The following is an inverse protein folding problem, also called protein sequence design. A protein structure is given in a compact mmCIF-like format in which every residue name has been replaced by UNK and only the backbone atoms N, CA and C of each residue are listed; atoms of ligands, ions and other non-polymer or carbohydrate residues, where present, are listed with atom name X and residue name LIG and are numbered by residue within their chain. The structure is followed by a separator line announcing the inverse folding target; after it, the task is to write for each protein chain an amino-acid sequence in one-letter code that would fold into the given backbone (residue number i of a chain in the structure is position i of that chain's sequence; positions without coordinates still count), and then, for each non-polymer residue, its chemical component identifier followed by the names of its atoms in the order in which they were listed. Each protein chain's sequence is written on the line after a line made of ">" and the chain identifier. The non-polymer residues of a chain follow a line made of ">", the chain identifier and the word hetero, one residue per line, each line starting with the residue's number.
data_IF_498182236279
#
_entry.id   IF_498182236279
#
_cell.length_a   1.000
_cell.length_b   1.000
_cell.length_c   1.000
_cell.angle_alpha   90.00
_cell.angle_beta   90.00
_cell.angle_gamma   90.00
#
_symmetry.space_group_name_H-M   'P 1'
#
loop_
_entity.id
_entity.type
_entity.pdbx_description
1 polymer ?
#
# COMPACT_ATOMS: atom_id res chain seq x y z
N UNK A 1 -5.70 -7.56 -20.99
CA UNK A 1 -6.74 -6.76 -21.46
C UNK A 1 -7.19 -6.15 -20.37
N UNK A 2 -7.39 -6.43 -18.79
CA UNK A 2 -7.71 -5.48 -18.05
C UNK A 2 -6.72 -5.93 -16.84
N UNK A 3 -6.38 -4.78 -15.68
CA UNK A 3 -6.21 -5.52 -14.50
C UNK A 3 -6.34 -4.63 -13.43
N UNK A 4 -6.60 -5.35 -12.35
CA UNK A 4 -6.81 -4.27 -10.95
C UNK A 4 -5.89 -4.11 -10.25
N UNK A 5 -5.50 -3.28 -9.54
CA UNK A 5 -4.51 -2.89 -8.71
C UNK A 5 -4.91 -2.20 -7.41
N UNK A 6 -4.79 -3.12 -6.45
CA UNK A 6 -5.14 -2.60 -4.87
C UNK A 6 -4.12 -2.26 -4.37
N UNK A 7 -4.04 -1.25 -3.94
CA UNK A 7 -2.94 -0.26 -3.17
C UNK A 7 -1.22 -0.58 -3.76
N UNK A 8 -1.14 -0.35 -4.67
CA UNK A 8 0.59 -0.79 -5.45
C UNK A 8 1.13 0.00 -4.67
N UNK A 9 2.52 -1.30 -3.82
CA UNK A 9 3.27 -0.80 -3.37
C UNK A 9 4.08 0.46 -4.46
N UNK A 10 5.22 0.93 -3.24
CA UNK A 10 5.88 2.05 -4.55
C UNK A 10 7.55 1.57 -3.61
N UNK A 11 7.26 0.23 -3.06
CA UNK A 11 8.81 -0.06 -2.72
C UNK A 11 9.30 -0.51 -3.50
N UNK A 12 10.76 -0.97 -3.78
CA UNK A 12 11.37 -2.23 -4.97
C UNK A 12 12.76 -1.87 -4.50
N UNK A 13 13.53 -3.10 -4.66
CA UNK A 13 14.84 -3.20 -4.67
C UNK A 13 15.79 -3.55 -6.22
N UNK A 14 17.09 -2.64 -5.53
CA UNK A 14 18.02 -3.26 -6.69
C UNK A 14 18.44 -4.50 -6.79
N UNK A 15 18.91 -5.05 -7.49
CA UNK A 15 19.82 -6.26 -7.49
C UNK A 15 20.90 -6.65 -6.64
N UNK A 16 21.73 -5.49 -5.99
CA UNK A 16 22.58 -5.34 -5.06
C UNK A 16 22.09 -5.33 -3.75
N UNK A 17 20.90 -4.55 -3.75
CA UNK A 17 20.13 -4.52 -2.46
C UNK A 17 19.34 -5.69 -2.19
N UNK A 18 18.73 -6.63 -2.93
CA UNK A 18 18.57 -7.76 -3.13
C UNK A 18 19.46 -8.99 -2.59
N UNK A 19 20.85 -9.10 -3.33
CA UNK A 19 21.62 -9.76 -2.86
C UNK A 19 22.68 -9.39 -1.28
N UNK A 20 22.03 -8.36 -0.93
CA UNK A 20 22.66 -8.26 0.41
C UNK A 20 21.64 -8.58 1.29
N UNK A 21 20.35 -8.18 1.10
CA UNK A 21 19.06 -8.76 2.03
C UNK A 21 19.33 -10.01 1.86
N UNK A 22 19.66 -10.66 0.52
CA UNK A 22 19.91 -12.41 0.69
C UNK A 22 20.77 -12.87 1.67
N UNK A 23 21.88 -12.35 1.41
CA UNK A 23 23.37 -12.42 2.46
C UNK A 23 23.21 -12.44 4.39
N UNK A 24 22.68 -11.50 4.11
CA UNK A 24 21.68 -11.35 5.45
C UNK A 24 20.58 -12.30 6.40
N UNK A 25 19.81 -12.98 5.18
CA UNK A 25 19.26 -13.88 5.58
C UNK A 25 19.95 -15.04 6.07
N UNK A 26 21.12 -15.47 5.27
CA UNK A 26 22.05 -16.48 4.90
C UNK A 26 22.80 -16.57 5.72
N UNK A 27 23.28 -15.80 7.00
CA UNK A 27 23.99 -15.43 8.23
C UNK A 27 22.87 -15.92 9.22
N UNK A 28 21.61 -15.32 9.36
CA UNK A 28 20.83 -15.79 10.20
C UNK A 28 20.00 -16.96 10.30
N UNK A 29 20.54 -17.68 9.14
CA UNK A 29 20.06 -19.34 9.26
C UNK A 29 21.42 -19.86 9.61
N UNK A 30 22.75 -19.44 9.48
CA UNK A 30 23.78 -20.30 9.46
C UNK A 30 24.39 -21.01 8.23
N UNK A 31 24.03 -20.86 6.88
CA UNK A 31 24.08 -21.34 5.68
C UNK A 31 24.97 -20.35 4.95
N UNK A 32 25.66 -21.00 3.91
CA UNK A 32 25.80 -20.04 2.40
C UNK A 32 24.87 -19.64 1.74
N UNK A 33 24.34 -18.45 1.26
CA UNK A 33 23.44 -17.59 0.35
C UNK A 33 22.59 -19.24 -0.87
N UNK A 34 23.82 -19.96 -1.64
CA UNK A 34 23.37 -20.74 -2.61
C UNK A 34 22.29 -21.87 -1.78
N UNK A 35 22.83 -22.57 -0.73
CA UNK A 35 21.71 -23.49 0.52
C UNK A 35 20.51 -23.00 0.84
N UNK A 36 20.27 -21.89 0.94
CA UNK A 36 18.66 -21.06 1.00
C UNK A 36 17.85 -21.43 0.12
N UNK A 37 17.72 -21.95 -0.86
CA UNK A 37 16.96 -22.67 -1.72
C UNK A 37 16.30 -24.33 -1.21
N UNK A 38 17.66 -25.17 -0.40
CA UNK A 38 17.43 -26.15 0.37
C UNK A 38 16.79 -25.50 1.43
N UNK A 39 16.35 -24.52 2.30
CA UNK A 39 15.95 -24.70 3.59
C UNK A 39 14.58 -24.74 3.42
N UNK A 40 13.83 -25.34 4.72
CA UNK A 40 12.23 -25.63 4.88
C UNK A 40 11.86 -24.34 5.00
N UNK A 41 10.91 -24.04 4.36
CA UNK A 41 10.03 -22.65 5.01
C UNK A 41 9.51 -22.14 6.14
N UNK A 42 9.30 -23.34 7.12
CA UNK A 42 9.57 -22.74 8.67
C UNK A 42 10.67 -21.71 8.98
N UNK A 43 11.91 -22.61 8.69
CA UNK A 43 13.30 -21.87 9.20
C UNK A 43 13.19 -20.77 8.48
N UNK A 44 13.22 -20.55 6.96
CA UNK A 44 13.27 -19.08 5.97
C UNK A 44 12.67 -18.37 7.06
N UNK A 45 11.25 -18.35 7.58
CA UNK A 45 10.46 -17.64 8.20
C UNK A 45 10.66 -17.21 9.57
N UNK A 46 11.31 -17.87 10.57
CA UNK A 46 11.94 -17.98 11.54
C UNK A 46 13.39 -17.06 11.15
N UNK A 47 14.26 -17.38 10.17
CA UNK A 47 15.13 -16.20 9.91
C UNK A 47 14.66 -14.67 9.67
N UNK A 48 13.79 -14.63 8.89
CA UNK A 48 12.81 -13.69 8.68
C UNK A 48 12.54 -12.63 9.84
N UNK A 49 11.87 -13.52 10.61
CA UNK A 49 11.50 -12.62 12.16
C UNK A 49 12.74 -12.16 12.87
N UNK A 50 13.45 -13.20 13.03
CA UNK A 50 15.28 -12.31 13.43
C UNK A 50 15.87 -11.18 12.94
N UNK A 51 15.76 -11.24 11.66
CA UNK A 51 16.28 -10.31 10.72
C UNK A 51 15.27 -8.95 10.87
N UNK A 52 14.29 -9.28 10.99
CA UNK A 52 13.23 -7.98 11.33
C UNK A 52 13.59 -7.62 12.54
N UNK A 53 13.52 -8.03 13.59
CA UNK A 53 13.80 -8.05 15.33
C UNK A 53 14.86 -6.78 14.91
N UNK A 54 16.13 -7.39 14.36
CA UNK A 54 17.32 -6.27 14.25
C UNK A 54 17.35 -5.44 12.89
N UNK A 55 16.43 -5.27 12.00
CA UNK A 55 16.69 -4.26 10.93
C UNK A 55 17.09 -3.17 10.32
N UNK A 56 16.74 -2.46 12.33
CA UNK A 56 17.96 -1.46 12.35
C UNK A 56 19.13 -1.00 11.92
N UNK A 57 20.00 -2.34 12.09
CA UNK A 57 21.64 -2.41 12.06
C UNK A 57 21.58 -2.44 10.79
N UNK A 58 20.98 -2.68 9.65
CA UNK A 58 21.44 -2.15 8.32
C UNK A 58 20.52 -0.75 7.47
N UNK A 59 19.94 0.12 9.00
CA UNK A 59 19.58 0.94 8.52
C UNK A 59 20.25 2.37 7.55
N UNK A 60 21.83 2.28 7.50
CA UNK A 60 22.44 2.71 6.49
C UNK A 60 22.94 2.83 5.75
N UNK A 61 22.61 0.96 6.03
CA UNK A 61 22.81 0.48 4.59
C UNK A 61 21.76 0.12 3.35
N UNK A 62 21.07 -0.18 3.74
CA UNK A 62 19.56 -0.74 3.30
C UNK A 62 18.00 1.28 3.04
N UNK A 63 18.55 1.81 4.23
CA UNK A 63 18.00 3.45 4.01
C UNK A 63 16.27 2.81 4.44
N UNK A 64 15.39 2.88 2.99
CA UNK A 64 14.07 2.96 3.11
C UNK A 64 13.46 1.39 3.89
N UNK A 65 14.06 0.55 3.21
CA UNK A 65 13.78 -0.76 2.97
C UNK A 65 13.87 -1.04 4.73
N UNK A 66 14.98 -0.66 5.35
CA UNK A 66 15.17 -0.75 6.93
C UNK A 66 14.00 0.14 7.67
N UNK A 67 14.26 1.26 7.32
CA UNK A 67 13.18 2.03 8.22
C UNK A 67 12.06 1.93 7.86
N UNK A 68 11.57 1.56 6.60
CA UNK A 68 10.24 0.80 6.88
C UNK A 68 9.61 -0.71 7.81
N UNK A 69 10.67 -1.50 7.74
CA UNK A 69 10.90 -3.13 8.37
C UNK A 69 9.88 -3.56 7.02
N UNK A 70 10.83 -3.41 5.34
CA UNK A 70 10.33 -4.01 3.86
C UNK A 70 11.77 -4.96 3.38
N UNK A 71 12.18 -5.72 4.13
CA UNK A 71 13.70 -6.44 3.41
C UNK A 71 13.17 -6.76 2.16
N UNK A 72 12.26 -7.10 1.74
CA UNK A 72 11.83 -8.01 0.93
C UNK A 72 10.86 -7.48 -0.16
N UNK A 73 11.24 -6.89 -1.74
CA UNK A 73 9.98 -6.69 -2.33
C UNK A 73 10.24 -6.66 -3.83
N UNK A 74 9.70 -6.16 -4.90
CA UNK A 74 10.04 -6.75 -6.16
C UNK A 74 11.34 -6.15 -6.59
N UNK A 75 12.61 -6.67 -7.11
CA UNK A 75 13.51 -6.39 -7.92
C UNK A 75 13.07 -5.61 -8.84
N UNK A 76 13.72 -4.58 -9.55
CA UNK A 76 14.41 -4.09 -10.90
C UNK A 76 15.16 -4.48 -11.35
N UNK A 77 15.67 -5.59 -12.10
CA UNK A 77 16.48 -6.55 -12.28
C UNK A 77 17.07 -6.92 -13.93
N UNK A 78 16.02 -5.91 -14.46
CA UNK A 78 16.43 -5.33 -15.88
C UNK A 78 15.72 -6.35 -16.98
N UNK A 79 15.57 -7.75 -16.28
CA UNK A 79 15.21 -8.30 -17.44
C UNK A 79 13.15 -9.09 -17.31
N UNK A 80 12.81 -9.23 -16.49
CA UNK A 80 11.57 -9.30 -15.99
C UNK A 80 11.03 -8.44 -14.78
N UNK A 81 11.32 -7.10 -14.67
CA UNK A 81 10.74 -6.04 -14.59
C UNK A 81 11.76 -4.73 -14.32
N UNK A 82 11.82 -4.72 -15.58
CA UNK A 82 13.27 -3.51 -16.17
C UNK A 82 12.98 -2.00 -15.70
N UNK A 83 11.59 -1.55 -15.02
CA UNK A 83 11.43 -0.86 -14.20
C UNK A 83 10.58 -0.45 -13.38
N UNK A 84 10.21 0.37 -12.86
CA UNK A 84 8.96 0.76 -11.66
C UNK A 84 7.49 0.76 -13.26
N UNK A 85 6.45 0.10 -12.48
CA UNK A 85 5.09 -0.05 -12.94
C UNK A 85 4.61 1.21 -13.55
N UNK A 86 4.63 2.20 -12.85
CA UNK A 86 4.64 3.64 -13.84
C UNK A 86 5.68 4.34 -14.73
N UNK A 87 6.62 3.66 -14.95
CA UNK A 87 7.48 3.87 -15.92
C UNK A 87 7.70 3.14 -17.01
N UNK A 88 6.81 1.62 -16.58
CA UNK A 88 6.64 0.96 -17.67
C UNK A 88 5.46 0.60 -18.33
N UNK A 89 4.34 0.99 -17.87
CA UNK A 89 3.17 1.22 -18.10
C UNK A 89 2.70 1.66 -19.39
N UNK A 90 1.99 0.62 -20.48
CA UNK A 90 2.22 1.25 -21.95
C UNK A 90 1.15 1.38 -22.54
N UNK A 91 -0.32 1.99 -21.79
CA UNK A 91 -1.52 2.54 -22.12
C UNK A 91 -2.14 1.67 -22.78
N UNK A 92 -2.39 -0.03 -22.68
CA UNK A 92 -2.52 -1.27 -23.50
C UNK A 92 -3.64 -1.75 -22.76
N UNK A 93 -3.18 -1.86 -21.38
CA UNK A 93 -4.03 -2.81 -20.06
C UNK A 93 -4.72 -1.76 -19.99
N UNK A 94 -6.33 -1.86 -19.70
CA UNK A 94 -7.35 -1.08 -19.01
C UNK A 94 -7.23 -1.07 -17.39
N UNK A 95 -7.30 -0.46 -17.04
CA UNK A 95 -6.75 0.06 -15.50
C UNK A 95 -7.32 0.35 -14.29
N UNK A 96 -7.95 -0.60 -13.33
CA UNK A 96 -8.67 -0.27 -12.26
C UNK A 96 -7.71 -0.05 -11.42
N UNK A 97 -7.29 1.27 -10.59
CA UNK A 97 -6.45 1.39 -9.67
C UNK A 97 -7.03 1.96 -8.56
N UNK A 98 -6.17 1.81 -7.27
CA UNK A 98 -6.63 2.25 -5.97
C UNK A 98 -6.09 2.02 -4.56
N UNK A 99 -6.64 2.74 -3.64
CA UNK A 99 -5.78 2.38 -2.33
C UNK A 99 -7.18 2.57 -0.95
N UNK A 100 -6.62 2.20 -0.24
CA UNK A 100 -7.24 2.64 1.16
C UNK A 100 -6.82 3.79 1.63
N UNK A 101 -7.56 4.49 2.58
CA UNK A 101 -7.05 6.07 2.99
C UNK A 101 -6.06 5.75 4.15
N UNK A 102 -6.30 4.83 4.79
CA UNK A 102 -5.30 5.03 5.89
C UNK A 102 -4.37 3.70 5.96
N UNK A 103 -3.47 3.56 4.73
CA UNK A 103 -2.99 2.69 4.66
C UNK A 103 -1.57 1.87 5.89
N UNK A 104 -1.14 3.13 6.21
CA UNK A 104 -0.18 2.52 7.59
C UNK A 104 -0.72 2.34 8.94
N UNK A 105 -2.23 2.71 8.63
CA UNK A 105 -2.57 2.52 10.30
C UNK A 105 -2.53 1.38 11.07
N UNK A 106 -2.78 -0.13 9.65
CA UNK A 106 -2.96 -1.51 10.27
C UNK A 106 -1.66 -2.07 10.69
N UNK A 107 -0.67 -0.98 10.35
CA UNK A 107 1.48 -1.69 10.61
C UNK A 107 1.06 -0.97 11.91
N UNK A 108 0.65 0.00 12.24
CA UNK A 108 0.91 0.98 13.40
C UNK A 108 0.29 -0.29 14.48
N UNK A 109 -1.18 -0.54 14.35
CA UNK A 109 -1.57 -0.74 15.20
C UNK A 109 -0.73 -2.66 15.25
N UNK A 110 -0.34 -3.09 14.73
CA UNK A 110 -0.19 -5.07 14.82
C UNK A 110 1.26 -4.53 15.42
N UNK A 111 1.90 -3.20 15.55
CA UNK A 111 3.15 -2.92 15.92
C UNK A 111 2.86 -2.79 17.43
N UNK A 112 1.32 -2.00 17.85
CA UNK A 112 1.57 -1.77 19.03
C UNK A 112 1.67 0.25 19.23
N UNK A 113 2.28 0.70 17.72
CA UNK A 113 2.41 2.09 17.80
C UNK A 113 1.20 2.50 17.65
N UNK A 114 -0.17 2.32 17.58
CA UNK A 114 -1.22 3.72 17.20
C UNK A 114 -1.27 4.54 18.44
N UNK A 115 -1.76 5.76 18.27
CA UNK A 115 -1.59 6.48 19.57
C UNK A 115 -0.59 7.05 19.88
N UNK A 116 0.40 6.59 19.94
CA UNK A 116 1.67 6.71 20.45
C UNK A 116 3.09 7.33 19.62
N UNK A 117 2.36 7.98 18.14
CA UNK A 117 3.92 8.26 17.48
C UNK A 117 4.09 9.72 18.10
N UNK A 118 5.25 9.78 18.53
CA UNK A 118 6.10 11.17 18.80
C UNK A 118 6.40 12.42 17.74
N UNK A 119 6.50 13.25 18.19
CA UNK A 119 7.10 14.23 17.12
C UNK A 119 8.36 14.18 16.39
N UNK A 120 9.22 13.80 17.27
CA UNK A 120 10.74 13.20 16.61
C UNK A 120 10.35 11.87 15.50
N UNK A 121 9.69 10.71 16.12
CA UNK A 121 9.26 9.86 15.10
C UNK A 121 8.34 10.86 13.58
N UNK A 122 7.89 10.80 13.94
CA UNK A 122 7.09 11.50 12.80
C UNK A 122 7.79 12.32 12.02
N UNK A 123 8.85 13.15 12.30
CA UNK A 123 9.56 14.19 12.00
C UNK A 123 10.56 13.61 11.23
N UNK A 124 11.24 12.06 11.71
CA UNK A 124 12.18 10.92 11.24
C UNK A 124 11.25 10.76 9.72
N UNK A 125 10.15 9.75 9.99
CA UNK A 125 9.52 9.27 9.40
C UNK A 125 9.25 10.96 7.79
N UNK A 126 9.26 11.74 8.17
CA UNK A 126 8.87 12.88 6.94
C UNK A 126 10.47 12.77 6.17
N UNK A 127 11.33 12.77 7.20
CA UNK A 127 12.86 13.39 6.54
C UNK A 127 13.40 11.64 5.45
N UNK A 128 12.95 10.88 6.05
CA UNK A 128 13.27 9.54 5.26
C UNK A 128 12.23 9.34 4.25
N UNK A 129 11.07 9.47 3.98
CA UNK A 129 9.72 8.64 3.05
C UNK A 129 9.13 10.70 2.42
N UNK A 130 9.19 11.04 2.50
CA UNK A 130 8.48 12.38 1.81
C UNK A 130 9.44 12.81 1.26
N UNK A 131 8.83 13.64 -0.12
CA UNK A 131 9.37 14.48 -0.87
C UNK A 131 9.94 15.69 -0.14
N UNK A 132 9.11 16.69 0.17
CA UNK A 132 8.94 18.07 1.11
C UNK A 132 8.91 17.52 2.11
N UNK A 133 9.64 17.08 3.49
CA UNK A 133 9.31 16.69 5.02
C UNK A 133 9.02 18.24 5.14
N UNK A 134 9.21 19.41 5.14
CA UNK A 134 8.36 20.60 5.72
C UNK A 134 6.82 21.01 5.13
N UNK A 135 6.73 20.75 3.93
CA UNK A 135 5.12 20.73 3.58
C UNK A 135 3.94 19.86 4.34
N UNK A 136 5.12 18.54 4.49
CA UNK A 136 4.40 17.67 5.55
C UNK A 136 3.70 18.16 6.84
N UNK A 137 5.15 18.83 7.73
CA UNK A 137 5.08 19.14 8.64
C UNK A 137 4.22 20.60 8.85
N UNK A 138 3.84 21.20 7.90
CA UNK A 138 2.64 22.67 7.85
C UNK A 138 1.45 22.23 7.55
N UNK A 139 1.56 21.03 6.99
CA UNK A 139 0.24 20.72 6.28
C UNK A 139 -0.52 19.33 7.34
N UNK A 140 0.14 18.59 7.75
CA UNK A 140 -0.28 18.08 9.23
C UNK A 140 0.39 17.92 9.99
N UNK A 141 0.19 18.53 11.40
CA UNK A 141 0.75 19.14 12.26
C UNK A 141 0.39 18.28 13.64
N UNK A 142 -0.41 17.37 13.65
CA UNK A 142 -0.63 15.99 14.73
C UNK A 142 0.76 15.41 14.31
N UNK A 143 1.37 14.22 15.08
CA UNK A 143 2.41 14.01 14.69
C UNK A 143 2.12 12.84 14.53
N UNK A 144 0.66 11.97 15.13
CA UNK A 144 0.20 10.89 14.83
C UNK A 144 -0.37 10.46 13.22
N UNK A 145 -1.24 11.35 12.84
CA UNK A 145 -1.70 12.05 11.55
C UNK A 145 -0.66 12.06 10.51
N UNK A 146 0.76 13.17 10.86
CA UNK A 146 1.87 13.23 9.72
C UNK A 146 2.04 12.02 9.81
N UNK A 147 2.73 11.09 10.22
CA UNK A 147 3.46 9.85 10.93
C UNK A 147 2.48 8.68 9.44
N UNK A 148 1.44 8.81 9.75
CA UNK A 148 0.07 7.73 8.89
C UNK A 148 0.27 8.52 7.45
N UNK A 149 0.25 9.63 7.27
CA UNK A 149 0.08 9.92 5.96
C UNK A 149 1.14 9.82 5.23
N UNK A 150 2.30 10.81 5.67
CA UNK A 150 3.73 10.10 5.14
C UNK A 150 4.13 8.89 4.80
N UNK A 151 3.62 7.84 5.77
CA UNK A 151 3.96 6.36 5.30
C UNK A 151 2.80 5.59 4.65
N UNK A 152 1.64 6.23 4.55
CA UNK A 152 0.57 5.78 3.52
C UNK A 152 1.00 6.30 2.15
N UNK A 153 1.14 7.38 1.61
CA UNK A 153 1.78 8.54 0.53
C UNK A 153 2.59 7.80 -0.11
N UNK A 154 3.65 7.26 1.01
CA UNK A 154 5.13 6.84 0.17
C UNK A 154 4.95 5.41 -0.79
N UNK A 155 4.03 4.33 0.76
CA UNK A 155 4.51 3.20 -0.11
C UNK A 155 3.04 2.80 -0.82
N UNK A 156 1.98 3.61 -0.58
CA UNK A 156 0.25 2.88 -1.54
C UNK A 156 0.08 3.46 -1.93
N UNK A 157 -0.11 5.38 -1.64
CA UNK A 157 -1.39 6.44 -2.32
C UNK A 157 -0.69 6.61 -3.36
N UNK A 158 0.47 6.93 -3.21
CA UNK A 158 1.13 7.82 -4.46
C UNK A 158 1.73 7.33 -5.67
N UNK A 159 1.90 5.82 -4.67
CA UNK A 159 2.58 4.72 -6.23
C UNK A 159 1.23 4.60 -7.75
N UNK A 160 -0.47 4.29 -6.46
CA UNK A 160 -1.17 3.73 -7.05
C UNK A 160 -1.90 4.90 -7.80
N UNK A 161 -1.65 6.31 -7.24
CA UNK A 161 -2.35 7.74 -8.31
C UNK A 161 -0.89 8.23 -9.36
N UNK A 162 0.25 7.50 -8.76
CA UNK A 162 1.25 7.81 -10.31
C UNK A 162 1.05 6.58 -11.22
N UNK A 163 0.91 5.45 -10.67
CA UNK A 163 0.48 4.55 -11.68
C UNK A 163 -0.66 5.21 -12.67
N UNK A 164 -1.97 5.88 -12.07
CA UNK A 164 -3.39 5.90 -12.93
C UNK A 164 -2.62 6.97 -13.55
N UNK A 165 -1.92 8.23 -13.55
CA UNK A 165 -1.79 9.07 -14.25
C UNK A 165 -0.89 8.88 -15.26
N UNK A 166 0.41 7.86 -14.88
CA UNK A 166 1.13 7.80 -16.24
C UNK A 166 0.27 6.70 -17.01
N UNK A 167 -0.87 6.24 -16.72
CA UNK A 167 -1.91 5.34 -17.54
C UNK A 167 -2.02 6.78 -18.36
N UNK A 168 -3.09 7.17 -18.31
CA UNK A 168 -4.02 8.17 -18.79
C UNK A 168 -2.82 9.11 -19.75
N UNK A 169 -1.55 9.55 -19.28
CA UNK A 169 -0.33 10.09 -20.21
C UNK A 169 -0.01 9.21 -21.26
N UNK A 170 0.24 7.46 -21.46
CA UNK A 170 0.23 7.11 -22.23
C UNK A 170 -1.27 6.53 -23.29
N UNK A 171 -2.40 7.55 -22.91
CA UNK A 171 -3.08 7.44 -23.67
C UNK A 171 -4.32 5.82 -23.37
N UNK A 172 -4.06 5.23 -22.16
CA UNK A 172 -4.92 3.76 -21.89
C UNK A 172 -5.68 4.74 -20.75
N UNK A 173 -6.85 3.75 -20.77
CA UNK A 173 -7.95 3.76 -19.63
C UNK A 173 -7.73 3.49 -18.32
N UNK A 174 -8.20 4.00 -17.50
CA UNK A 174 -7.79 3.53 -15.99
C UNK A 174 -8.82 4.79 -14.72
N UNK A 175 -9.49 3.78 -13.90
CA UNK A 175 -10.83 3.88 -12.96
C UNK A 175 -9.97 3.91 -12.18
N UNK A 176 -10.14 5.43 -10.99
CA UNK A 176 -9.36 5.54 -10.02
C UNK A 176 -10.33 5.33 -8.88
N UNK A 177 -10.23 4.53 -7.25
CA UNK A 177 -10.75 4.40 -6.39
C UNK A 177 -10.22 4.82 -5.10
N UNK A 178 -10.83 5.21 -3.97
CA UNK A 178 -10.31 5.38 -3.08
C UNK A 178 -11.07 4.56 -1.73
N UNK A 179 -10.71 3.54 -1.08
CA UNK A 179 -11.83 3.24 0.08
C UNK A 179 -11.52 4.07 1.35
N UNK A 180 -12.78 4.71 1.96
CA UNK A 180 -12.50 5.49 2.76
C UNK A 180 -14.03 5.08 4.16
N UNK A 181 -14.55 3.67 3.99
CA UNK A 181 -15.00 3.20 4.83
C UNK A 181 -14.41 2.92 6.02
N UNK A 182 -14.48 3.24 7.22
CA UNK A 182 -13.95 2.78 8.34
C UNK A 182 -14.27 1.46 8.74
N UNK A 183 -12.97 0.21 8.97
CA UNK A 183 -13.52 -0.46 9.38
C UNK A 183 -13.55 -1.00 10.59
N UNK A 184 -14.75 -1.45 11.36
CA UNK A 184 -15.69 -1.23 12.41
C UNK A 184 -14.36 -2.23 13.68
N UNK A 185 -14.08 -3.33 13.10
CA UNK A 185 -12.83 -3.71 13.89
C UNK A 185 -12.28 -3.18 14.65
N UNK A 186 -11.78 -3.35 15.74
CA UNK A 186 -10.73 -3.13 17.00
C UNK A 186 -11.47 -1.39 17.29
N UNK A 187 -13.24 -1.48 17.60
CA UNK A 187 -13.19 -0.18 17.46
C UNK A 187 -13.62 1.00 17.20
N UNK A 188 -13.72 0.87 15.62
CA UNK A 188 -13.39 1.61 14.47
C UNK A 188 -11.70 2.39 14.57
N UNK A 189 -10.81 1.62 15.51
CA UNK A 189 -9.24 2.80 15.72
C UNK A 189 -8.56 2.44 14.18
N UNK A 190 -9.02 1.51 13.10
CA UNK A 190 -8.38 1.17 12.38
C UNK A 190 -8.65 1.88 11.03
N UNK A 191 -9.20 2.53 10.91
CA UNK A 191 -10.26 3.36 10.11
C UNK A 191 -10.60 2.51 8.63
N UNK A 192 -10.18 3.15 7.37
CA UNK A 192 -10.13 2.51 5.79
C UNK A 192 -8.72 1.98 6.10
N UNK A 193 -8.05 1.22 6.52
CA UNK A 193 -7.04 0.22 6.86
C UNK A 193 -6.11 -0.66 5.49
N UNK A 194 -5.15 -0.85 5.65
CA UNK A 194 -4.35 -1.40 4.53
C UNK A 194 -5.23 -3.03 4.27
N UNK A 195 -5.46 -3.63 2.89
CA UNK A 195 -6.35 -4.53 3.16
C UNK A 195 -7.50 -4.90 3.24
N UNK A 196 -8.06 -3.78 3.40
CA UNK A 196 -9.73 -3.54 4.07
C UNK A 196 -10.41 -3.85 2.63
N UNK A 197 -9.86 -3.61 1.53
CA UNK A 197 -10.56 -3.90 0.11
C UNK A 197 -10.31 -4.86 -0.03
N UNK A 198 -9.60 -6.44 0.17
CA UNK A 198 -9.71 -7.41 -0.31
C UNK A 198 -10.89 -8.80 1.01
N UNK A 199 -11.01 -8.55 1.80
CA UNK A 199 -12.37 -9.31 2.30
C UNK A 199 -13.85 -8.46 1.76
N UNK A 200 -13.54 -7.25 1.71
CA UNK A 200 -14.41 -6.49 0.98
C UNK A 200 -14.98 -7.01 -0.82
N UNK A 201 -14.09 -6.95 -1.85
CA UNK A 201 -14.36 -7.07 -3.00
C UNK A 201 -14.76 -8.64 -2.81
N UNK A 202 -14.30 -9.68 -1.96
CA UNK A 202 -14.45 -11.38 -1.73
C UNK A 202 -15.53 -11.81 -1.67
N UNK A 203 -16.20 -10.78 -0.79
CA UNK A 203 -17.30 -10.97 -0.11
C UNK A 203 -17.12 -11.95 1.09
N UNK A 204 -15.89 -11.89 1.66
CA UNK A 204 -15.22 -12.99 2.72
C UNK A 204 -15.20 -12.25 3.70
N UNK A 205 -16.31 -11.83 4.64
CA UNK A 205 -16.52 -10.75 5.76
C UNK A 205 -16.20 -11.18 7.37
N UNK A 206 -16.21 -12.52 7.07
CA UNK A 206 -16.51 -13.15 8.55
C UNK A 206 -14.78 -14.01 9.14
N UNK A 207 -14.63 -15.02 7.48
CA UNK A 207 -13.55 -15.65 7.45
C UNK A 207 -11.62 -15.07 7.86
N UNK A 208 -11.11 -16.21 8.62
CA UNK A 208 -9.54 -15.85 8.71
C UNK A 208 -9.01 -14.70 9.30
N UNK A 209 -8.36 -13.70 9.05
CA UNK A 209 -7.94 -12.31 9.88
C UNK A 209 -8.88 -11.41 9.28
N UNK A 210 -10.04 -11.50 8.59
CA UNK A 210 -10.87 -10.51 8.24
C UNK A 210 -11.95 -10.12 9.97
N UNK A 211 -11.91 -11.09 10.42
CA UNK A 211 -12.63 -10.72 11.78
C UNK A 211 -12.07 -9.45 12.69
N UNK A 212 -10.57 -9.46 12.74
CA UNK A 212 -9.59 -8.23 13.04
C UNK A 212 -9.90 -7.37 12.42
N UNK A 213 -9.99 -7.34 11.25
CA UNK A 213 -10.65 -5.69 10.62
C UNK A 213 -11.97 -5.19 10.41
N UNK A 214 -13.20 -6.14 10.19
CA UNK A 214 -14.44 -6.17 10.53
C UNK A 214 -15.49 -6.16 11.44
N UNK A 215 -14.79 -7.37 12.13
CA UNK A 215 -15.61 -7.77 13.22
C UNK A 215 -16.66 -8.64 12.87
N UNK A 216 -17.76 -8.23 13.58
CA UNK A 216 -19.00 -8.72 13.37
C UNK A 216 -19.30 -7.82 12.07
N UNK A 217 -19.95 -8.50 11.06
CA UNK A 217 -20.07 -7.71 10.11
C UNK A 217 -22.05 -6.96 9.96
N UNK A 218 -21.85 -5.25 10.05
CA UNK A 218 -23.04 -4.95 9.70
C UNK A 218 -23.29 -4.56 8.38
N UNK A 219 -24.55 -4.31 8.19
CA UNK A 219 -25.40 -4.22 6.89
C UNK A 219 -24.82 -3.14 5.84
N UNK A 220 -24.08 -2.08 6.97
CA UNK A 220 -23.30 -1.49 6.00
C UNK A 220 -21.63 -1.99 5.46
N UNK A 221 -21.44 -3.07 6.01
CA UNK A 221 -20.27 -3.99 5.60
C UNK A 221 -20.68 -4.48 4.41
N UNK A 222 -21.44 -4.92 4.49
CA UNK A 222 -22.48 -5.91 3.62
C UNK A 222 -22.68 -5.04 1.94
N UNK A 223 -23.16 -3.95 2.63
CA UNK A 223 -23.27 -3.34 1.26
C UNK A 223 -21.82 -2.07 0.72
N UNK A 224 -21.21 -2.08 1.43
CA UNK A 224 -19.97 -1.70 0.67
C UNK A 224 -19.33 -2.87 0.14
N UNK A 225 -19.52 -3.70 0.56
CA UNK A 225 -18.94 -5.26 -0.18
C UNK A 225 -19.69 -5.18 -1.52
N UNK A 226 -21.21 -5.23 -1.27
CA UNK A 226 -21.61 -5.13 -2.53
C UNK A 226 -21.30 -4.59 -3.72
N UNK A 227 -21.09 -3.04 -3.08
CA UNK A 227 -20.63 -2.15 -3.74
C UNK A 227 -19.10 -2.20 -4.77
N UNK A 228 -18.07 -2.75 -4.25
CA UNK A 228 -17.22 -3.34 -4.48
C UNK A 228 -17.10 -4.41 -5.23
N UNK A 229 -17.51 -5.56 -4.99
CA UNK A 229 -17.58 -6.46 -5.67
C UNK A 229 -18.40 -6.07 -7.34
N UNK A 230 -19.22 -5.53 -7.04
CA UNK A 230 -20.24 -5.30 -8.57
C UNK A 230 -19.22 -4.38 -9.22
N UNK A 231 -18.60 -3.29 -9.10
CA UNK A 231 -17.81 -2.44 -9.48
C UNK A 231 -16.28 -3.50 -10.26
N UNK A 232 -16.06 -4.13 -9.22
CA UNK A 232 -14.94 -5.10 -9.98
C UNK A 232 -15.47 -6.27 -10.66
N UNK A 233 -16.50 -6.53 -10.64
CA UNK A 233 -17.10 -7.78 -11.90
C UNK A 233 -17.51 -6.82 -12.89
N UNK A 234 -17.96 -5.54 -12.83
CA UNK A 234 -18.29 -4.73 -14.01
C UNK A 234 -16.93 -4.65 -14.71
N UNK A 235 -16.11 -4.54 -14.08
CA UNK A 235 -14.73 -3.90 -15.22
C UNK A 235 -14.25 -5.33 -15.44
N UNK A 236 -14.26 -6.15 -15.08
CA UNK A 236 -13.73 -7.62 -15.01
C UNK A 236 -14.22 -7.86 -16.46
N UNK A 237 -15.45 -7.65 -16.59
CA UNK A 237 -16.27 -8.05 -17.56
C UNK A 237 -16.57 -7.21 -18.88
N UNK A 238 -16.80 -5.92 -18.01
CA UNK A 238 -17.16 -4.92 -19.63
C UNK A 238 -15.64 -3.71 -19.96
N UNK A 239 -15.24 -3.45 -19.01
CA UNK A 239 -13.66 -2.46 -18.86
C UNK A 239 -14.76 -1.63 -18.15
N UNK A 240 -16.07 -1.43 -17.76
CA UNK A 240 -16.70 0.09 -16.97
C UNK A 240 -17.55 -0.24 -15.45
N UNK A 241 -16.34 0.05 -14.17
CA UNK A 241 -16.81 -0.13 -12.91
C UNK A 241 -18.30 0.60 -12.75
N UNK A 242 -18.47 1.58 -13.49
CA UNK A 242 -20.10 2.02 -13.31
C UNK A 242 -19.42 3.43 -12.82
N UNK A 243 -17.99 4.46 -12.72
CA UNK A 243 -18.27 5.87 -12.79
C UNK A 243 -16.84 6.19 -13.82
N UNK A 244 -16.95 7.71 -14.00
CA UNK A 244 -15.96 8.28 -15.43
C UNK A 244 -13.86 7.86 -15.29
N UNK A 245 -14.14 7.46 -16.59
CA UNK A 245 -12.06 7.53 -16.69
C UNK A 245 -11.67 8.53 -15.64
N UNK A 246 -10.40 8.25 -15.26
CA UNK A 246 -9.54 9.27 -14.32
C UNK A 246 -8.98 10.18 -15.37
N UNK A 247 -8.71 10.52 -16.84
CA UNK A 247 -8.82 11.41 -17.52
C UNK A 247 -9.45 12.36 -17.26
N UNK A 248 -10.62 12.12 -16.47
CA UNK A 248 -11.57 13.63 -16.42
C UNK A 248 -11.23 13.76 -15.13
N UNK A 249 -10.15 13.38 -14.61
CA UNK A 249 -9.86 13.81 -12.62
C UNK A 249 -10.56 13.16 -11.49
N UNK A 250 -11.64 12.59 -12.14
CA UNK A 250 -13.02 11.68 -11.20
C UNK A 250 -12.29 10.22 -10.79
N UNK A 251 -12.40 10.40 -8.92
CA UNK A 251 -12.29 8.87 -8.24
C UNK A 251 -13.55 8.40 -8.08
N UNK A 252 -13.86 7.46 -7.71
CA UNK A 252 -14.65 7.13 -6.84
C UNK A 252 -14.32 6.50 -5.71
N UNK A 253 -15.27 7.15 -4.24
CA UNK A 253 -15.33 7.02 -2.74
C UNK A 253 -15.94 5.76 -2.52
N UNK A 254 -15.52 5.16 -1.85
CA UNK A 254 -16.48 3.25 -1.71
C UNK A 254 -16.12 3.81 -0.26
N UNK A 255 -17.51 4.53 0.45
CA UNK A 255 -18.08 4.60 1.83
C UNK A 255 -19.05 4.32 2.27
N UNK A 256 -19.48 4.16 3.24
CA UNK A 256 -21.39 3.93 3.65
C UNK A 256 -22.09 4.58 2.20
N UNK A 257 -21.86 5.63 2.07
CA UNK A 257 -22.87 6.25 0.95
C UNK A 257 -21.86 6.32 -0.07
N UNK A 258 -21.63 5.80 -1.45
CA UNK A 258 -20.93 6.28 -1.86
C UNK A 258 -20.96 7.42 -3.04
N UNK A 259 -19.70 8.02 -3.67
CA UNK A 259 -19.76 9.35 -4.42
C UNK A 259 -18.54 9.06 -5.52
N UNK A 260 -18.66 10.41 -6.44
CA UNK A 260 -17.71 10.33 -6.90
C UNK A 260 -16.86 11.70 -7.00
N UNK A 261 -15.89 11.85 -7.41
CA UNK A 261 -15.51 13.11 -6.86
C UNK A 261 -13.89 13.23 -7.36
N UNK A 262 -13.08 14.47 -7.71
CA UNK A 262 -12.07 14.95 -7.94
C UNK A 262 -11.24 13.81 -6.53
N UNK A 263 -9.93 13.80 -6.81
CA UNK A 263 -8.83 12.88 -6.02
C UNK A 263 -8.76 13.87 -4.84
N UNK A 264 -9.35 12.85 -3.40
CA UNK A 264 -9.58 13.75 -2.30
C UNK A 264 -8.58 13.76 -1.57
N UNK A 265 -7.09 13.22 -2.13
CA UNK A 265 -6.27 13.50 -0.80
C UNK A 265 -5.13 14.27 -1.91
N UNK A 266 -5.45 15.62 -2.10
CA UNK A 266 -5.43 16.77 -3.19
C UNK A 266 -3.89 17.36 -2.82
N UNK A 267 -3.77 17.28 -0.92
CA UNK A 267 -2.73 18.12 -0.67
C UNK A 267 -1.54 16.98 -0.38
N UNK A 268 -1.66 15.60 -0.11
CA UNK A 268 -0.26 14.74 -0.52
C UNK A 268 -0.34 15.28 -1.89
N UNK A 269 -0.88 15.02 -2.87
CA UNK A 269 -0.66 14.61 -4.35
C UNK A 269 0.18 15.85 -4.61
N UNK A 270 -0.04 17.14 -4.06
CA UNK A 270 0.46 18.91 -4.09
C UNK A 270 1.90 18.49 -3.86
N UNK A 271 2.33 17.96 -2.55
CA UNK A 271 3.33 17.67 -2.35
C UNK A 271 4.26 16.71 -2.94
N UNK A 272 3.95 15.55 -3.39
CA UNK A 272 4.36 14.56 -4.17
C UNK A 272 4.70 15.37 -6.27
N UNK A 273 4.18 16.28 -6.37
CA UNK A 273 3.71 16.48 -7.86
C UNK A 273 4.94 17.69 -8.25
#
# INVERSE_FOLDING_TARGET
>A
HRAIVQSMPGAYLTPALATDVTRACAVEIGCPPRELVAIEPPRLAAAVDRLLAGIERYAARWGRAAHAGIPFAPVIDGDVLTTTPWQGVTGHVDLLVGHTRHEQRLFSALTGRLGQITTEEADESARIFAPDPAAYARHFPDPEERFEVVRSDWLFRMPSLTLAEAQVARGGRCHLYELTWPAPGMGGALGACHGLDVPLVFGNLTAGQTALLIGEPTDEAHAVSAQMRGAWLAFARDGDPGWPDFATGATRIFDGVPSVAAYPEGLSRAIWT
#
